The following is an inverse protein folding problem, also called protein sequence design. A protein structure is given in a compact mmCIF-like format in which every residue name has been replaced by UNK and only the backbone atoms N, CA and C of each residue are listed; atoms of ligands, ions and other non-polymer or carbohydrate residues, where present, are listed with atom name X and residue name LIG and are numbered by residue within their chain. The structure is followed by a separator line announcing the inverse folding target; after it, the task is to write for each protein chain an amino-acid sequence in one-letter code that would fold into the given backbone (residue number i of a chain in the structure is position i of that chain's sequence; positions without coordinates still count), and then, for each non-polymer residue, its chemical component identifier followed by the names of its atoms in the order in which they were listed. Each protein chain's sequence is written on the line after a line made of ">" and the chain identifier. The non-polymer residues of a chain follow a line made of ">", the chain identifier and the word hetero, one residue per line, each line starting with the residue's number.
data_IF_610674577895
#
_entry.id   IF_610674577895
#
_cell.length_a   1.000
_cell.length_b   1.000
_cell.length_c   1.000
_cell.angle_alpha   90.00
_cell.angle_beta   90.00
_cell.angle_gamma   90.00
#
_symmetry.space_group_name_H-M   'P 1'
#
loop_
_entity.id
_entity.type
_entity.pdbx_description
1 polymer ?
#
# COMPACT_ATOMS: atom_id res chain seq x y z
N UNK A 1 -2.00 -16.91 -20.98
CA UNK A 1 -3.13 -16.93 -20.22
C UNK A 1 -5.05 -16.51 -20.97
N UNK A 2 -4.96 -17.68 -20.87
CA UNK A 2 -6.60 -17.22 -21.79
C UNK A 2 -7.39 -16.37 -20.54
N UNK A 3 -8.53 -15.43 -21.00
CA UNK A 3 -8.67 -14.43 -20.69
C UNK A 3 -10.31 -14.95 -19.87
N UNK A 4 -10.66 -14.63 -18.76
CA UNK A 4 -11.62 -14.79 -18.28
C UNK A 4 -12.84 -14.39 -18.90
N UNK A 5 -13.79 -15.01 -19.12
CA UNK A 5 -15.29 -14.79 -20.10
C UNK A 5 -15.77 -13.52 -19.72
N UNK A 6 -15.76 -13.06 -18.42
CA UNK A 6 -16.48 -11.28 -17.80
C UNK A 6 -15.39 -10.41 -17.79
N UNK A 7 -14.38 -10.55 -18.54
CA UNK A 7 -13.08 -9.77 -18.72
C UNK A 7 -12.99 -9.66 -20.19
N UNK A 8 -13.68 -7.89 -20.72
CA UNK A 8 -13.06 -7.99 -21.51
C UNK A 8 -11.84 -7.36 -22.09
N UNK A 9 -11.01 -6.82 -23.31
CA UNK A 9 -9.66 -6.03 -23.16
C UNK A 9 -9.35 -4.80 -22.81
N UNK A 10 -10.07 -4.51 -22.49
CA UNK A 10 -10.97 -2.49 -21.90
C UNK A 10 -10.44 -2.91 -20.46
N UNK A 11 -11.29 -4.30 -19.48
CA UNK A 11 -11.16 -3.96 -18.51
C UNK A 11 -9.81 -4.89 -18.15
N UNK A 12 -9.28 -5.37 -18.87
CA UNK A 12 -7.65 -5.92 -18.69
C UNK A 12 -6.31 -4.84 -18.93
N UNK A 13 -6.94 -4.34 -19.66
CA UNK A 13 -5.84 -3.23 -19.63
C UNK A 13 -5.69 -2.23 -18.38
N UNK A 14 -7.18 -2.08 -17.54
CA UNK A 14 -7.52 -1.35 -16.70
C UNK A 14 -6.35 -1.89 -15.37
N UNK A 15 -6.75 -3.57 -15.28
CA UNK A 15 -5.91 -3.97 -14.13
C UNK A 15 -4.89 -4.40 -14.27
N UNK A 16 -4.09 -4.60 -15.54
CA UNK A 16 -2.81 -4.74 -15.95
C UNK A 16 -2.00 -4.92 -15.35
N UNK A 17 -0.55 -3.68 -15.34
CA UNK A 17 0.38 -3.35 -13.90
C UNK A 17 -0.07 -3.47 -13.19
N UNK A 18 -1.10 -1.99 -12.87
CA UNK A 18 -1.26 -1.76 -11.57
C UNK A 18 -1.93 -2.54 -10.69
N UNK A 19 -3.22 -3.45 -11.05
CA UNK A 19 -3.82 -4.74 -10.60
C UNK A 19 -2.75 -5.04 -9.87
N UNK A 20 -1.43 -5.88 -10.82
CA UNK A 20 -0.85 -6.84 -10.48
C UNK A 20 0.19 -6.51 -9.27
N UNK A 21 0.46 -4.92 -9.34
CA UNK A 21 1.48 -4.53 -8.33
C UNK A 21 0.44 -3.93 -6.95
N UNK A 22 -0.42 -3.72 -7.03
CA UNK A 22 -1.62 -4.02 -6.26
C UNK A 22 -1.66 -5.33 -5.39
N UNK A 23 -2.00 -6.32 -6.13
CA UNK A 23 -1.28 -7.39 -5.85
C UNK A 23 -0.31 -8.16 -4.82
N UNK A 24 0.49 -7.38 -5.24
CA UNK A 24 1.85 -8.20 -5.19
C UNK A 24 2.21 -6.82 -3.67
N UNK A 25 1.39 -6.31 -3.44
CA UNK A 25 1.28 -4.93 -2.37
C UNK A 25 0.46 -5.53 -1.02
N UNK A 26 -0.74 -6.11 -1.22
CA UNK A 26 -2.05 -6.82 -0.81
C UNK A 26 -1.23 -8.29 -0.23
N UNK A 27 -0.18 -8.83 -1.18
CA UNK A 27 0.04 -10.21 -0.32
C UNK A 27 1.61 -9.63 0.53
N UNK A 28 2.18 -8.94 0.45
CA UNK A 28 3.39 -8.25 1.45
C UNK A 28 2.66 -7.46 2.93
N UNK A 29 1.35 -6.85 2.60
CA UNK A 29 0.92 -6.52 3.81
C UNK A 29 0.15 -7.46 5.04
N UNK A 30 -0.43 -8.67 3.90
CA UNK A 30 -0.57 -10.36 4.59
C UNK A 30 -0.17 -10.70 4.65
N UNK A 31 1.58 -10.16 4.78
CA UNK A 31 2.48 -11.60 5.42
C UNK A 31 2.96 -11.13 6.65
N UNK A 32 2.69 -9.91 6.95
CA UNK A 32 2.98 -9.65 8.58
C UNK A 32 1.99 -10.68 9.35
N UNK A 33 0.84 -11.54 8.78
CA UNK A 33 0.01 -11.95 9.77
C UNK A 33 1.06 -13.43 9.99
N UNK A 34 1.88 -14.04 8.51
CA UNK A 34 2.17 -15.33 8.90
C UNK A 34 3.25 -14.99 9.44
N UNK A 35 4.14 -13.72 9.46
CA UNK A 35 5.64 -13.80 9.65
C UNK A 35 5.98 -13.52 11.31
N UNK A 36 4.53 -12.93 12.08
CA UNK A 36 4.15 -12.66 14.07
C UNK A 36 3.06 -13.55 14.20
N UNK A 37 3.02 -14.88 13.62
CA UNK A 37 1.89 -15.99 13.65
C UNK A 37 0.62 -15.86 14.95
N UNK A 38 0.06 -14.69 13.24
CA UNK A 38 -0.83 -14.89 13.83
C UNK A 38 -1.77 -13.45 14.13
N UNK A 39 -0.90 -12.38 14.64
CA UNK A 39 -1.06 -11.16 14.90
C UNK A 39 -1.64 -10.75 13.18
N UNK A 40 -3.03 -10.38 14.02
CA UNK A 40 -3.68 -9.36 12.49
C UNK A 40 -3.61 -8.39 12.43
N UNK A 41 -3.39 -8.17 10.96
CA UNK A 41 -3.42 -6.69 10.11
C UNK A 41 -4.98 -5.68 10.13
N UNK A 42 -4.82 -4.90 11.21
CA UNK A 42 -6.20 -4.03 10.90
C UNK A 42 -5.93 -2.71 10.04
N UNK A 43 -5.22 -1.34 10.05
CA UNK A 43 -5.17 -0.55 9.68
C UNK A 43 -3.89 -0.28 8.79
N UNK A 44 -4.85 -0.47 7.20
CA UNK A 44 -3.97 -0.18 6.45
C UNK A 44 -3.82 1.37 5.72
N UNK A 45 -2.59 1.57 5.64
CA UNK A 45 -2.25 2.95 4.72
C UNK A 45 -2.12 2.84 3.26
N UNK A 46 -2.88 3.55 2.40
CA UNK A 46 -2.44 3.45 0.92
C UNK A 46 -2.20 5.15 0.35
N UNK A 47 -1.23 5.26 0.03
CA UNK A 47 -0.80 6.33 -0.46
C UNK A 47 -1.11 6.10 -2.01
N UNK A 48 -1.10 7.46 -2.57
CA UNK A 48 -1.57 7.84 -3.61
C UNK A 48 -3.41 7.07 -4.66
N UNK A 49 -3.48 7.29 -3.26
CA UNK A 49 -5.04 6.51 -3.37
C UNK A 49 -5.70 6.59 -4.31
N UNK A 50 -5.96 7.96 -5.15
CA UNK A 50 -6.69 7.64 -6.64
C UNK A 50 -5.79 7.35 -7.28
N UNK A 51 -4.99 7.11 -7.79
CA UNK A 51 -3.77 6.24 -8.77
C UNK A 51 -3.99 5.22 -9.18
N UNK A 52 -3.45 4.53 -10.24
CA UNK A 52 -4.05 3.32 -10.62
C UNK A 52 -3.56 2.36 -9.77
N UNK A 53 -2.83 2.07 -9.03
CA UNK A 53 -2.22 0.89 -8.01
C UNK A 53 -2.71 1.05 -7.11
N UNK A 54 -2.82 2.79 -6.58
CA UNK A 54 -3.65 3.22 -4.89
C UNK A 54 -5.40 2.42 -4.63
N UNK A 55 -5.68 2.45 -6.32
CA UNK A 55 -6.68 2.75 -6.03
C UNK A 55 -7.82 1.27 -6.17
N UNK A 56 -6.57 0.51 -6.61
CA UNK A 56 -7.08 -0.93 -7.04
C UNK A 56 -7.03 -1.72 -5.52
N UNK A 57 -5.34 -1.42 -4.81
CA UNK A 57 -4.87 -1.41 -3.71
C UNK A 57 -5.87 -1.62 -2.45
N UNK A 58 -6.75 0.01 -2.47
CA UNK A 58 -7.94 0.30 -2.04
C UNK A 58 -9.00 -0.90 -1.72
N UNK A 59 -9.10 -0.95 -2.92
CA UNK A 59 -10.35 -2.27 -3.04
C UNK A 59 -9.82 -3.51 -2.92
N UNK A 60 -8.71 -4.13 -2.85
CA UNK A 60 -8.56 -5.52 -2.65
C UNK A 60 -8.43 -5.40 -0.99
N UNK A 61 -7.84 -4.77 -0.43
CA UNK A 61 -7.70 -4.76 0.72
C UNK A 61 -8.60 -4.29 1.46
N UNK A 62 -9.71 -3.54 1.18
CA UNK A 62 -10.75 -3.48 1.80
C UNK A 62 -11.56 -4.47 2.01
N UNK A 63 -11.66 -5.48 0.54
CA UNK A 63 -12.74 -7.22 0.44
C UNK A 63 -11.95 -8.03 1.55
N UNK A 64 -10.58 -7.89 1.38
CA UNK A 64 -9.61 -8.42 2.44
C UNK A 64 -10.19 -8.46 3.99
N UNK A 65 -10.72 -7.93 4.36
CA UNK A 65 -11.68 -7.19 5.28
C UNK A 65 -10.70 -5.97 6.31
N UNK A 66 -9.90 -5.49 5.68
CA UNK A 66 -8.43 -4.81 6.53
C UNK A 66 -9.56 -3.04 6.27
N UNK A 67 -9.02 -2.29 7.25
CA UNK A 67 -9.71 -1.28 8.10
C UNK A 67 -8.81 -0.03 6.89
N UNK A 68 -9.15 0.22 5.66
CA UNK A 68 -8.53 0.77 4.58
C UNK A 68 -8.11 2.78 4.80
N UNK A 69 -7.02 2.50 5.05
CA UNK A 69 -7.23 4.69 4.95
C UNK A 69 -6.22 5.02 3.65
N UNK A 70 -7.25 5.57 2.99
CA UNK A 70 -6.37 6.38 1.69
C UNK A 70 -5.98 7.66 1.81
N UNK A 71 -5.02 7.80 1.02
CA UNK A 71 -4.11 8.94 1.27
C UNK A 71 -3.95 9.69 -0.46
N UNK A 72 -4.60 10.99 -0.08
CA UNK A 72 -5.25 11.88 -1.63
C UNK A 72 -5.12 13.29 -0.91
N UNK A 73 -4.91 14.26 -2.22
CA UNK A 73 -4.87 15.36 -2.25
C UNK A 73 -5.72 15.63 -2.65
N UNK A 74 -6.77 14.89 -3.78
CA UNK A 74 -8.35 15.40 -4.63
C UNK A 74 -9.42 15.33 -3.34
N UNK A 75 -9.90 16.28 -3.04
CA UNK A 75 -11.16 15.97 -2.53
C UNK A 75 -12.41 15.95 -3.26
N UNK A 76 -12.38 15.62 -4.80
CA UNK A 76 -13.30 16.07 -5.43
C UNK A 76 -13.54 13.97 -5.61
N UNK A 77 -12.42 13.69 -4.99
CA UNK A 77 -12.41 11.83 -5.40
C UNK A 77 -12.61 11.40 -3.71
N UNK A 78 -13.24 11.99 -2.58
CA UNK A 78 -13.98 11.22 -1.68
C UNK A 78 -14.58 10.38 -1.95
N UNK A 79 -15.90 10.89 -2.67
CA UNK A 79 -16.80 9.23 -2.73
C UNK A 79 -16.29 8.29 -3.38
N UNK A 80 -15.58 8.11 -4.63
CA UNK A 80 -14.81 7.59 -5.31
C UNK A 80 -14.34 6.43 -4.41
N UNK A 81 -13.27 6.74 -4.02
CA UNK A 81 -12.63 6.23 -2.54
C UNK A 81 -13.09 5.55 -1.51
N UNK A 82 -14.09 5.96 -0.55
CA UNK A 82 -15.26 5.14 -0.07
C UNK A 82 -15.95 4.64 -0.90
N UNK A 83 -16.70 4.57 -2.09
CA UNK A 83 -16.92 3.37 -3.07
C UNK A 83 -16.21 2.41 -3.62
N UNK A 84 -14.91 2.56 -3.33
CA UNK A 84 -13.79 1.35 -3.20
C UNK A 84 -14.08 0.61 -2.00
N UNK A 85 -14.02 0.88 -0.77
CA UNK A 85 -14.35 0.50 0.72
C UNK A 85 -12.91 1.06 1.29
N UNK A 86 -12.45 2.40 0.72
CA UNK A 86 -11.81 3.44 1.97
C UNK A 86 -12.93 3.56 2.97
N UNK A 87 -12.21 3.16 4.66
CA UNK A 87 -12.57 3.63 5.65
C UNK A 87 -13.01 5.10 6.37
N UNK A 88 -11.34 5.74 6.04
CA UNK A 88 -11.29 6.91 6.11
C UNK A 88 -10.42 7.49 5.18
N UNK A 89 -10.30 8.69 4.32
CA UNK A 89 -9.91 9.34 4.31
C UNK A 89 -9.44 10.44 4.56
N UNK A 90 -7.59 10.24 4.21
CA UNK A 90 -6.46 11.43 4.97
C UNK A 90 -6.02 12.70 3.55
N UNK A 91 -6.01 13.25 3.90
CA UNK A 91 -5.33 14.69 2.99
C UNK A 91 -3.89 14.59 3.32
N UNK A 92 -3.17 14.41 2.18
CA UNK A 92 -1.94 14.24 2.12
C UNK A 92 -0.64 15.26 2.66
N UNK A 93 -1.64 16.28 2.79
CA UNK A 93 -1.18 17.52 3.75
C UNK A 93 -0.80 16.84 5.11
N UNK A 94 -1.03 16.04 5.84
CA UNK A 94 -0.60 15.14 6.99
C UNK A 94 0.77 14.69 6.92
N UNK A 95 0.94 14.44 6.03
CA UNK A 95 2.38 13.54 5.70
C UNK A 95 3.39 14.49 5.10
N UNK A 96 3.07 15.98 5.11
CA UNK A 96 4.19 16.72 5.13
C UNK A 96 4.57 17.70 5.98
N UNK A 97 5.94 18.05 5.44
CA UNK A 97 6.83 18.62 7.05
C UNK A 97 7.64 17.40 7.74
N UNK A 98 8.11 18.30 9.01
CA UNK A 98 9.32 17.30 9.43
C UNK A 98 8.54 15.83 10.22
N UNK A 99 9.52 14.90 10.81
CA UNK A 99 9.03 13.58 11.05
C UNK A 99 9.66 13.34 12.38
N UNK A 100 9.11 13.00 13.25
CA UNK A 100 10.26 12.54 14.46
C UNK A 100 10.48 11.76 13.97
N UNK A 101 11.80 10.87 14.98
CA UNK A 101 11.78 9.69 14.84
C UNK A 101 11.34 8.12 15.29
N UNK A 102 10.21 8.52 15.82
CA UNK A 102 9.11 7.56 16.30
C UNK A 102 8.05 8.72 16.89
N UNK A 103 6.85 7.95 15.88
CA UNK A 103 6.02 8.98 16.08
C UNK A 103 4.53 8.00 16.54
N UNK A 104 3.78 7.94 17.23
CA UNK A 104 2.48 7.02 17.54
C UNK A 104 2.07 5.97 16.67
N UNK A 105 2.50 4.99 16.64
CA UNK A 105 2.25 3.38 15.66
C UNK A 105 0.87 3.70 15.48
N UNK A 106 0.12 3.81 14.10
CA UNK A 106 -0.99 3.36 13.71
C UNK A 106 -1.06 2.43 12.34
N UNK A 107 -0.49 2.77 11.69
CA UNK A 107 -0.35 1.19 10.22
C UNK A 107 0.04 0.13 10.83
N UNK A 108 -0.26 -0.79 10.85
CA UNK A 108 0.15 -2.25 10.77
C UNK A 108 0.40 -2.77 9.36
N UNK A 109 -0.02 -2.05 8.19
CA UNK A 109 0.30 -2.02 7.01
C UNK A 109 0.12 -1.42 6.00
N UNK A 110 1.13 -1.19 5.08
CA UNK A 110 1.50 0.51 4.11
C UNK A 110 1.25 0.11 2.62
N UNK A 111 0.87 0.24 1.55
CA UNK A 111 1.17 0.67 0.72
C UNK A 111 1.18 1.70 -0.51
N UNK A 112 2.64 2.03 -0.12
CA UNK A 112 2.87 3.36 -0.64
C UNK A 112 3.55 3.49 -2.05
N UNK A 113 2.98 4.47 -2.89
CA UNK A 113 2.94 4.54 -4.43
C UNK A 113 3.68 5.88 -4.63
N UNK A 114 4.01 6.47 -3.28
CA UNK A 114 4.65 7.96 -3.55
C UNK A 114 5.91 8.16 -3.41
N UNK A 115 6.71 7.70 -2.16
CA UNK A 115 8.09 7.40 -1.68
C UNK A 115 8.32 9.16 -1.02
N UNK A 116 9.17 9.67 -1.08
CA UNK A 116 10.10 10.54 -0.52
C UNK A 116 9.79 10.82 0.70
N UNK A 117 9.44 12.30 1.05
CA UNK A 117 9.58 12.75 2.34
C UNK A 117 7.85 12.40 3.30
N UNK A 118 7.39 11.81 2.23
CA UNK A 118 5.57 11.20 2.77
C UNK A 118 5.80 9.90 3.79
N UNK A 119 7.05 8.63 2.78
CA UNK A 119 6.94 7.58 3.31
C UNK A 119 8.17 8.16 4.88
N UNK A 120 8.93 8.83 4.52
CA UNK A 120 9.59 8.99 5.74
C UNK A 120 8.66 8.80 7.07
N UNK A 121 7.82 9.72 7.08
CA UNK A 121 6.54 10.29 7.87
C UNK A 121 6.10 8.75 8.46
N UNK A 122 5.87 7.81 7.36
CA UNK A 122 4.95 6.82 7.67
C UNK A 122 6.00 5.76 8.40
N UNK A 123 7.29 5.45 7.98
CA UNK A 123 7.92 4.71 8.75
C UNK A 123 8.35 5.15 10.46
N UNK A 124 7.63 6.51 10.97
CA UNK A 124 7.41 6.79 12.09
C UNK A 124 6.63 6.10 12.87
N UNK A 125 5.57 6.47 12.11
CA UNK A 125 3.91 6.20 12.04
C UNK A 125 3.90 4.55 11.99
N UNK A 126 4.71 3.61 11.71
CA UNK A 126 4.15 2.15 11.46
C UNK A 126 4.54 1.63 12.98
N UNK A 127 4.08 0.91 13.30
CA UNK A 127 3.63 -0.39 14.43
C UNK A 127 4.17 -0.92 14.41
N UNK A 128 4.78 -1.62 16.01
CA UNK A 128 5.59 -3.21 15.42
C UNK A 128 5.24 -4.03 14.75
N UNK A 129 6.43 -4.42 14.02
CA UNK A 129 6.15 -5.73 12.76
C UNK A 129 5.56 -5.07 11.76
N UNK A 130 5.36 -3.91 11.75
CA UNK A 130 4.25 -3.60 10.30
C UNK A 130 5.21 -3.66 9.05
N UNK A 131 4.66 -3.48 8.20
CA UNK A 131 5.11 -3.91 6.88
C UNK A 131 4.53 -2.59 5.66
N UNK A 132 5.80 -1.94 5.03
CA UNK A 132 5.60 -0.95 4.56
C UNK A 132 5.94 -1.46 2.78
N UNK A 133 5.00 -1.75 2.03
CA UNK A 133 4.95 -2.36 0.66
C UNK A 133 4.99 -0.80 -0.07
N UNK A 134 6.24 -0.83 -0.81
CA UNK A 134 6.81 0.71 -1.39
C UNK A 134 6.65 -0.07 -2.84
N UNK A 135 6.15 0.55 -3.30
CA UNK A 135 5.78 0.10 -5.37
C UNK A 135 5.95 1.71 -5.78
N UNK A 136 5.63 2.97 -5.68
CA UNK A 136 6.55 4.21 -6.38
C UNK A 136 7.28 5.44 -6.06
N UNK A 137 7.17 6.24 -6.46
CA UNK A 137 8.12 7.05 -6.03
C UNK A 137 7.70 8.70 -6.73
N UNK A 138 6.40 8.88 -7.30
CA UNK A 138 5.67 10.06 -7.39
C UNK A 138 6.00 11.29 -6.68
N UNK A 139 6.49 11.27 -5.27
CA UNK A 139 6.64 12.98 -4.63
C UNK A 139 8.07 12.06 -4.27
N UNK A 140 8.91 11.50 -4.95
CA UNK A 140 10.55 11.13 -4.69
C UNK A 140 11.07 10.09 -4.77
N UNK A 141 12.16 10.01 -5.03
CA UNK A 141 13.26 8.73 -4.77
C UNK A 141 13.84 8.56 -3.61
N UNK A 142 13.75 9.97 -2.61
CA UNK A 142 14.86 9.72 -1.40
C UNK A 142 13.91 9.96 -0.08
N UNK A 143 14.63 8.87 0.60
CA UNK A 143 14.26 8.59 2.26
C UNK A 143 14.79 9.45 2.76
N UNK A 144 14.13 10.28 3.73
CA UNK A 144 15.55 10.58 4.75
C UNK A 144 14.83 9.72 6.32
N UNK A 145 15.00 8.89 6.25
CA UNK A 145 14.88 8.56 7.75
C UNK A 145 15.89 7.81 8.38
N UNK A 146 15.76 7.76 9.49
CA UNK A 146 16.55 7.05 10.44
C UNK A 146 16.51 4.98 10.66
N UNK A 147 17.45 4.17 11.11
CA UNK A 147 17.34 2.88 12.03
C UNK A 147 16.00 2.33 12.94
N UNK A 148 15.62 3.73 13.19
CA UNK A 148 15.26 3.41 14.21
C UNK A 148 14.05 2.99 14.83
N UNK A 149 13.04 2.99 13.19
CA UNK A 149 11.93 1.91 13.03
C UNK A 149 11.89 0.61 13.21
N UNK A 150 13.16 0.30 12.70
CA UNK A 150 13.56 -1.08 11.87
C UNK A 150 13.82 -1.69 13.31
N UNK A 151 15.12 -1.25 13.57
CA UNK A 151 15.59 -1.95 15.09
C UNK A 151 14.25 -1.96 16.37
N UNK A 152 13.78 -0.68 16.59
CA UNK A 152 13.08 -0.30 17.82
C UNK A 152 11.40 -1.25 17.64
N UNK A 153 11.24 -0.54 16.48
CA UNK A 153 9.75 -1.78 15.94
C UNK A 153 9.82 -2.99 14.92
N UNK A 154 10.75 -3.18 14.52
CA UNK A 154 10.75 -4.43 13.10
C UNK A 154 10.54 -4.34 12.33
N UNK A 155 9.75 -2.60 12.00
CA UNK A 155 8.86 -2.21 10.84
C UNK A 155 10.02 -3.00 9.22
N UNK A 156 9.60 -3.47 8.58
CA UNK A 156 9.63 -3.75 7.15
C UNK A 156 9.42 -2.84 5.74
N UNK A 157 10.73 -2.66 5.22
CA UNK A 157 10.19 -2.16 3.99
C UNK A 157 10.73 -3.24 2.77
N UNK A 158 9.44 -3.18 2.22
CA UNK A 158 9.53 -4.36 1.19
C UNK A 158 9.39 -3.53 -0.48
N UNK A 159 10.39 -3.59 -1.25
CA UNK A 159 10.15 -3.12 -1.82
C UNK A 159 9.48 -4.29 -3.43
N UNK A 160 8.23 -3.83 -3.68
CA UNK A 160 7.51 -4.16 -4.87
C UNK A 160 8.25 -4.12 -6.27
N UNK A 161 8.77 -5.30 -6.70
CA UNK A 161 8.88 -5.23 -8.46
C UNK A 161 8.17 -5.70 -9.25
N UNK A 162 7.16 -5.20 -9.90
CA UNK A 162 6.28 -5.86 -10.57
C UNK A 162 6.61 -6.14 -12.07
N UNK A 163 7.64 -5.46 -12.36
CA UNK A 163 8.54 -5.64 -13.67
C UNK A 163 9.20 -7.06 -14.19
N UNK A 164 9.63 -6.88 -12.87
CA UNK A 164 10.61 -8.37 -12.57
C UNK A 164 10.26 -9.51 -12.59
N UNK A 165 8.85 -9.57 -12.25
CA UNK A 165 8.65 -10.49 -11.66
C UNK A 165 8.14 -11.91 -12.75
N UNK A 166 8.67 -12.68 -12.38
CA UNK A 166 8.16 -14.15 -13.53
C UNK A 166 6.89 -14.37 -13.78
N UNK A 167 6.85 -15.34 -15.37
CA UNK A 167 5.85 -15.99 -15.32
C UNK A 167 4.90 -16.43 -14.10
N UNK A 168 5.48 -17.53 -13.78
CA UNK A 168 4.94 -18.35 -12.49
C UNK A 168 4.63 -17.48 -11.02
N UNK A 169 4.89 -16.59 -10.81
CA UNK A 169 4.78 -15.59 -9.94
C UNK A 169 3.54 -14.76 -10.17
N UNK A 170 3.98 -14.30 -11.80
CA UNK A 170 2.69 -13.64 -12.25
C UNK A 170 0.93 -14.54 -11.89
N UNK A 171 1.44 -15.77 -12.72
CA UNK A 171 0.12 -16.85 -12.59
C UNK A 171 -0.18 -17.25 -11.11
N UNK A 172 0.51 -17.28 -9.99
CA UNK A 172 0.35 -17.56 -8.46
C UNK A 172 -0.67 -16.61 -8.20
N UNK A 173 -0.06 -14.76 -8.71
CA UNK A 173 -0.43 -13.90 -7.81
C UNK A 173 -2.07 -13.22 -8.53
N UNK A 174 -1.95 -13.61 -9.68
CA UNK A 174 -3.45 -13.73 -10.10
C UNK A 174 -4.40 -14.93 -9.90
N UNK A 175 -3.94 -15.94 -9.86
CA UNK A 175 -4.87 -17.46 -9.37
C UNK A 175 -5.30 -17.37 -7.84
#
# INVERSE_FOLDING_TARGET
>A
IKMPKDLDSHKSMMLGTAGFTALLCAAAVRAKEELLLGEKVKDVLVTGATGGVGSIAVMILSKMGYDVHAVTGKKDKNDYLKNLGAKNIINRKEFEGESKLLEKGVWDGVVDTVGGAALTKIFAQTKPGGIVAACGNAGGIKINTTVMPFIIRGVKLWGIDSSGSSIKRRVFIWG
#
